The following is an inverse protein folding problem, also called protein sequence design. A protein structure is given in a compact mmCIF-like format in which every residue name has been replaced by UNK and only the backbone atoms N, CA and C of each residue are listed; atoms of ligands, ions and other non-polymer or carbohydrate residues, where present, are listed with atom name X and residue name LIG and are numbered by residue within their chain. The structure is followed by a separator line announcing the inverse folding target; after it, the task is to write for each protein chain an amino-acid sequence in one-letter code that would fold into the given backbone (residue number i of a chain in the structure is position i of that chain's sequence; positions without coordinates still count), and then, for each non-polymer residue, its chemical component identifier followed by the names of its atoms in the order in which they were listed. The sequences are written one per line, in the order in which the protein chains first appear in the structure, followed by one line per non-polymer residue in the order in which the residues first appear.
data_IF_390683401018
#
_entry.id   IF_390683401018
#
_cell.length_a   1.000
_cell.length_b   1.000
_cell.length_c   1.000
_cell.angle_alpha   90.00
_cell.angle_beta   90.00
_cell.angle_gamma   90.00
#
_symmetry.space_group_name_H-M   'P 1'
#
loop_
_entity.id
_entity.type
_entity.pdbx_description
1 polymer ?
#
# COMPACT_ATOMS: atom_id res chain seq x y z
N UNK A 1 -1.54 -13.60 -22.80
CA UNK A 1 -1.42 -12.26 -23.13
C UNK A 1 -0.51 -11.55 -21.19
N UNK A 2 0.83 -11.24 -22.08
CA UNK A 2 1.50 -11.31 -20.53
C UNK A 2 1.09 -9.65 -19.99
N UNK A 3 0.57 -9.44 -19.20
CA UNK A 3 -0.12 -8.24 -18.55
C UNK A 3 1.01 -7.50 -17.70
N UNK A 4 1.85 -7.64 -17.36
CA UNK A 4 3.05 -6.85 -16.44
C UNK A 4 3.97 -6.54 -17.90
N UNK A 5 3.89 -5.27 -17.53
CA UNK A 5 4.55 -4.15 -18.66
C UNK A 5 5.65 -3.14 -17.47
N UNK A 6 6.76 -4.00 -17.61
CA UNK A 6 8.34 -3.12 -17.09
C UNK A 6 9.23 -3.10 -17.82
N UNK A 7 10.49 -2.40 -16.67
CA UNK A 7 11.28 -2.24 -17.47
C UNK A 7 12.58 -1.94 -16.31
N UNK A 8 13.19 -2.81 -16.33
CA UNK A 8 14.76 -3.21 -14.76
C UNK A 8 15.90 -2.74 -15.86
N UNK A 9 16.36 -1.07 -15.25
CA UNK A 9 17.67 -0.35 -15.97
C UNK A 9 18.89 -0.71 -14.79
N UNK A 10 19.90 -1.22 -15.66
CA UNK A 10 21.06 -1.37 -14.81
C UNK A 10 22.44 -0.51 -15.38
N UNK A 11 22.37 0.32 -14.57
CA UNK A 11 23.80 1.21 -15.73
C UNK A 11 24.97 1.66 -14.02
N UNK A 12 25.81 2.07 -14.63
CA UNK A 12 26.82 2.78 -13.57
C UNK A 12 26.46 3.67 -13.38
N UNK A 13 26.83 4.15 -12.01
CA UNK A 13 26.46 5.55 -11.67
C UNK A 13 27.04 6.85 -12.67
N UNK A 14 28.13 6.27 -13.41
CA UNK A 14 28.94 7.54 -14.12
C UNK A 14 28.10 8.07 -15.59
N UNK A 15 27.32 6.68 -15.66
CA UNK A 15 26.50 7.23 -17.29
C UNK A 15 24.82 7.22 -16.41
N UNK A 16 24.50 7.98 -17.70
CA UNK A 16 23.33 9.23 -18.04
C UNK A 16 21.98 7.75 -17.68
N UNK A 17 20.90 8.40 -17.47
CA UNK A 17 19.84 7.68 -17.62
C UNK A 17 19.20 7.58 -19.39
N UNK A 18 18.73 6.37 -19.74
CA UNK A 18 18.50 6.57 -20.79
C UNK A 18 17.41 7.34 -21.42
N UNK A 19 17.25 8.24 -22.18
CA UNK A 19 16.97 9.26 -23.06
C UNK A 19 15.34 9.14 -23.43
N UNK A 20 14.68 8.15 -23.29
CA UNK A 20 13.50 7.37 -23.42
C UNK A 20 13.06 7.04 -22.27
N UNK A 21 13.71 6.71 -21.10
CA UNK A 21 13.29 5.76 -20.08
C UNK A 21 12.34 6.90 -19.09
N UNK A 22 12.21 8.19 -19.36
CA UNK A 22 11.28 9.25 -18.61
C UNK A 22 9.96 9.31 -19.52
N UNK A 23 10.31 9.33 -20.81
CA UNK A 23 9.15 9.42 -21.73
C UNK A 23 8.29 8.14 -21.42
N UNK A 24 8.46 6.61 -21.66
CA UNK A 24 8.18 5.67 -21.10
C UNK A 24 7.68 5.82 -19.77
N UNK A 25 8.23 6.32 -18.69
CA UNK A 25 7.43 5.79 -17.37
C UNK A 25 6.07 7.09 -17.48
N UNK A 26 6.27 7.92 -17.84
CA UNK A 26 5.23 8.99 -18.36
C UNK A 26 3.99 8.45 -18.96
N UNK A 27 4.55 7.87 -19.95
CA UNK A 27 3.44 7.14 -21.02
C UNK A 27 2.96 5.90 -20.60
N UNK A 28 3.27 4.84 -20.07
CA UNK A 28 2.80 3.96 -19.38
C UNK A 28 2.20 3.96 -17.74
N UNK A 29 2.53 5.26 -17.05
CA UNK A 29 1.71 5.54 -16.08
C UNK A 29 2.99 4.77 -14.96
N UNK A 30 4.11 4.16 -15.07
CA UNK A 30 4.63 3.32 -14.45
C UNK A 30 5.40 4.20 -12.58
N UNK A 31 5.32 3.50 -11.91
CA UNK A 31 6.34 4.21 -10.63
C UNK A 31 7.60 3.08 -10.51
N UNK A 32 8.17 3.89 -9.61
CA UNK A 32 9.39 3.40 -9.05
C UNK A 32 9.40 1.79 -7.87
N UNK A 33 9.37 0.91 -8.53
CA UNK A 33 9.13 -0.47 -7.70
C UNK A 33 9.76 -0.45 -6.29
N UNK A 34 11.27 -0.89 -7.02
CA UNK A 34 12.58 -0.46 -6.33
C UNK A 34 13.63 -0.12 -6.99
N UNK A 35 14.49 0.77 -6.20
CA UNK A 35 15.25 1.43 -6.50
C UNK A 35 16.60 1.08 -5.55
N UNK A 36 17.92 1.02 -5.94
CA UNK A 36 18.69 0.67 -4.91
C UNK A 36 20.59 0.59 -5.77
N UNK A 37 21.53 0.82 -4.86
CA UNK A 37 22.63 0.79 -5.60
C UNK A 37 23.30 -0.56 -4.86
N UNK A 38 24.44 -0.77 -5.71
CA UNK A 38 25.34 -1.74 -5.23
C UNK A 38 26.76 -1.08 -5.84
N UNK A 39 28.08 -0.72 -5.16
CA UNK A 39 28.90 0.03 -5.41
C UNK A 39 28.87 0.73 -6.42
N UNK A 40 29.31 0.90 -7.84
CA UNK A 40 29.08 1.78 -8.96
C UNK A 40 27.76 1.22 -9.79
N UNK A 41 27.18 0.38 -9.30
CA UNK A 41 25.86 0.07 -10.14
C UNK A 41 24.37 0.26 -9.63
N UNK A 42 23.84 1.64 -10.39
CA UNK A 42 22.50 1.46 -10.12
C UNK A 42 21.39 0.57 -10.57
N UNK A 43 20.47 0.31 -9.80
CA UNK A 43 19.10 -0.47 -10.09
C UNK A 43 18.29 -0.18 -10.17
N UNK A 44 17.61 -0.12 -11.09
CA UNK A 44 15.95 0.89 -11.05
C UNK A 44 15.09 -0.07 -11.75
N UNK A 45 14.13 -0.76 -10.94
CA UNK A 45 12.85 -1.07 -11.45
C UNK A 45 11.91 -0.81 -11.80
N UNK A 46 11.45 -0.38 -12.92
CA UNK A 46 10.12 0.93 -13.09
C UNK A 46 8.75 -0.26 -13.76
N UNK A 47 7.70 0.15 -13.57
CA UNK A 47 6.29 -0.69 -13.86
C UNK A 47 4.98 -0.20 -13.08
N UNK A 48 3.90 -0.53 -14.01
CA UNK A 48 2.60 -0.51 -13.06
C UNK A 48 2.31 -1.17 -11.74
N UNK A 49 2.44 -0.87 -10.59
CA UNK A 49 1.88 -1.36 -9.34
C UNK A 49 0.98 -1.83 -9.74
N UNK A 50 0.22 -3.12 -9.84
CA UNK A 50 -0.99 -3.52 -9.93
C UNK A 50 -0.98 -3.87 -8.28
N UNK A 51 -1.81 -2.82 -7.75
CA UNK A 51 -2.41 -3.42 -6.09
C UNK A 51 -3.95 -3.75 -6.97
N UNK A 52 -4.09 -5.47 -6.77
CA UNK A 52 -5.19 -5.65 -6.58
C UNK A 52 -5.77 -5.33 -5.18
N UNK A 53 -6.49 -4.31 -5.13
CA UNK A 53 -7.45 -4.23 -4.01
C UNK A 53 -8.46 -5.64 -4.72
N UNK A 54 -8.66 -6.43 -3.76
CA UNK A 54 -9.03 -7.63 -4.22
C UNK A 54 -10.64 -6.79 -3.53
N UNK A 55 -11.70 -6.39 -4.69
CA UNK A 55 -13.01 -6.24 -4.71
C UNK A 55 -13.38 -7.24 -3.66
N UNK A 56 -13.52 -7.25 -2.24
CA UNK A 56 -14.57 -8.62 -1.30
C UNK A 56 -15.34 -8.46 -1.92
N UNK A 57 -16.62 -9.55 -2.54
CA UNK A 57 -17.39 -10.22 -2.96
C UNK A 57 -18.39 -8.80 -2.48
N UNK A 58 -19.00 -8.11 -2.97
CA UNK A 58 -20.01 -7.13 -2.33
C UNK A 58 -20.72 -7.54 -1.05
N UNK A 59 -20.68 -8.46 -0.23
CA UNK A 59 -21.35 -8.46 1.04
C UNK A 59 -20.65 -8.04 2.43
N UNK A 60 -20.66 -6.63 2.25
CA UNK A 60 -20.40 -6.13 3.39
C UNK A 60 -20.92 -6.82 4.49
N UNK A 61 -20.18 -7.14 5.47
CA UNK A 61 -21.02 -7.37 6.52
C UNK A 61 -20.54 -6.12 7.72
N UNK A 62 -21.43 -5.92 8.80
CA UNK A 62 -21.87 -4.40 9.91
C UNK A 62 -20.77 -5.44 10.89
N UNK A 63 -19.94 -4.34 11.67
CA UNK A 63 -19.35 -4.94 13.12
C UNK A 63 -19.99 -5.89 14.06
N UNK A 64 -21.34 -5.33 13.83
CA UNK A 64 -22.26 -6.10 15.08
C UNK A 64 -22.97 -7.45 14.09
N UNK A 65 -22.81 -7.80 13.25
CA UNK A 65 -23.03 -9.00 12.58
C UNK A 65 -21.35 -10.16 12.62
N UNK A 66 -20.54 -9.12 12.58
CA UNK A 66 -19.28 -9.93 12.59
C UNK A 66 -18.96 -9.84 14.12
N UNK A 67 -18.98 -8.80 15.25
CA UNK A 67 -19.38 -9.33 17.06
C UNK A 67 -19.87 -10.92 16.87
N UNK A 68 -21.35 -10.28 16.29
CA UNK A 68 -21.82 -11.48 16.85
C UNK A 68 -21.83 -13.15 16.18
N UNK A 69 -20.99 -13.33 15.04
CA UNK A 69 -20.45 -14.53 14.52
C UNK A 69 -19.29 -14.67 15.78
N UNK A 70 -18.17 -13.65 16.20
CA UNK A 70 -17.06 -14.56 16.81
C UNK A 70 -17.50 -14.83 18.03
N UNK A 71 -18.72 -14.51 18.73
CA UNK A 71 -18.95 -14.76 20.21
C UNK A 71 -18.68 -13.38 20.95
N UNK A 72 -18.71 -12.12 20.64
CA UNK A 72 -18.22 -11.22 21.29
C UNK A 72 -19.58 -9.97 21.43
N UNK A 73 -18.68 -8.79 22.28
CA UNK A 73 -19.90 -7.68 22.05
C UNK A 73 -19.36 -6.79 20.40
N UNK A 74 -20.27 -6.14 20.25
CA UNK A 74 -19.71 -4.71 19.09
C UNK A 74 -18.59 -4.14 20.18
N UNK A 75 -18.44 -3.67 20.90
CA UNK A 75 -17.74 -2.98 21.83
C UNK A 75 -15.89 -3.47 21.87
N UNK A 76 -16.17 -5.09 22.26
CA UNK A 76 -14.83 -5.89 22.36
C UNK A 76 -14.09 -6.06 21.10
N UNK A 77 -15.30 -6.10 20.15
CA UNK A 77 -14.51 -6.29 18.59
C UNK A 77 -13.99 -4.92 18.34
N UNK A 78 -14.64 -3.87 18.64
CA UNK A 78 -13.92 -2.80 18.10
C UNK A 78 -12.73 -2.48 18.78
N UNK A 79 -12.58 -2.27 20.10
CA UNK A 79 -11.50 -2.66 20.74
C UNK A 79 -10.41 -2.84 20.78
N UNK A 80 -10.47 -4.46 20.25
CA UNK A 80 -9.56 -5.37 19.33
C UNK A 80 -8.80 -4.80 17.75
N UNK A 81 -10.06 -4.30 17.11
CA UNK A 81 -9.68 -3.72 15.91
C UNK A 81 -8.67 -2.26 16.19
N UNK A 82 -9.15 -1.50 17.16
CA UNK A 82 -8.34 -0.33 17.36
C UNK A 82 -6.63 -0.87 17.99
N UNK A 83 -6.81 -1.71 18.84
CA UNK A 83 -5.55 -2.62 19.13
C UNK A 83 -4.50 -3.13 18.29
N UNK A 84 -4.98 -4.01 17.24
CA UNK A 84 -4.65 -4.16 15.96
C UNK A 84 -4.19 -3.41 15.16
N UNK A 85 -4.46 -2.16 15.19
CA UNK A 85 -4.52 -1.03 14.13
C UNK A 85 -5.33 -0.87 12.96
N UNK A 86 -6.41 -1.55 12.87
CA UNK A 86 -6.81 -0.97 11.73
C UNK A 86 -8.16 -0.02 11.94
N UNK A 87 -8.28 0.27 13.16
CA UNK A 87 -8.93 1.84 13.38
C UNK A 87 -7.77 2.68 14.30
N UNK A 88 -7.90 4.19 14.22
CA UNK A 88 -7.58 5.44 15.25
C UNK A 88 -8.98 5.68 15.97
N UNK A 89 -8.45 5.83 17.20
CA UNK A 89 -9.55 6.67 17.52
C UNK A 89 -9.23 8.36 17.53
N UNK A 90 -10.23 9.64 17.50
CA UNK A 90 -9.80 10.75 17.38
C UNK A 90 -10.76 11.52 18.44
N UNK A 91 -11.11 12.34 18.15
CA UNK A 91 -11.11 13.36 18.80
C UNK A 91 -13.08 12.88 18.04
N UNK A 92 -13.32 13.11 17.15
CA UNK A 92 -14.28 12.84 16.10
C UNK A 92 -14.62 12.12 16.04
N UNK A 93 -14.26 10.55 16.43
CA UNK A 93 -14.77 9.44 16.62
C UNK A 93 -13.87 8.44 15.63
N UNK A 94 -14.36 7.36 15.43
CA UNK A 94 -13.12 6.11 14.45
C UNK A 94 -12.63 6.19 13.14
N UNK A 95 -11.59 6.52 12.65
CA UNK A 95 -11.32 6.73 11.55
C UNK A 95 -10.51 4.96 11.01
N UNK A 96 -10.34 4.73 9.57
CA UNK A 96 -9.78 3.67 9.21
C UNK A 96 -8.17 4.01 9.16
N UNK A 97 -7.57 3.06 10.11
CA UNK A 97 -5.79 3.60 10.39
C UNK A 97 -5.42 3.07 8.76
N UNK A 98 -4.33 4.03 8.10
CA UNK A 98 -3.70 3.96 7.19
C UNK A 98 -2.51 3.09 7.10
N UNK A 99 -2.26 2.39 8.20
CA UNK A 99 -1.48 1.26 8.41
C UNK A 99 -1.08 1.15 9.61
N UNK A 100 -1.31 -0.75 9.86
CA UNK A 100 -1.49 -1.01 11.27
C UNK A 100 -0.81 -0.63 12.21
N UNK A 101 0.80 -0.22 12.52
CA UNK A 101 1.80 0.34 13.44
C UNK A 101 0.97 1.79 13.80
N UNK A 102 0.15 2.51 13.30
CA UNK A 102 -0.16 3.81 13.73
C UNK A 102 -1.54 3.39 14.79
N UNK A 103 -0.97 3.46 15.81
CA UNK A 103 -2.22 3.15 17.03
C UNK A 103 -2.83 4.44 17.33
N UNK A 104 -2.06 5.85 16.83
CA UNK A 104 -2.60 7.25 17.43
C UNK A 104 -2.06 8.18 16.27
N UNK A 105 -2.79 8.98 16.34
CA UNK A 105 -2.49 10.24 15.69
C UNK A 105 -2.40 11.35 16.26
N UNK A 106 -0.74 11.39 16.83
CA UNK A 106 -0.68 12.55 17.51
C UNK A 106 -1.35 13.78 17.09
N UNK A 107 -2.23 14.93 18.08
CA UNK A 107 -2.90 15.72 17.65
C UNK A 107 -1.70 16.88 18.21
N UNK A 108 -1.63 17.58 16.91
CA UNK A 108 -0.60 18.97 16.55
C UNK A 108 -1.57 20.13 17.16
#
# INVERSE_FOLDING_TARGET
MNTNKGVLVVRSAGTPRPEDLDQRILTEGWSALLLFSYGDLLFEAWGRMYVEFQESSDEFASIAEAAVELGMSTEELVARMVEDGLFLETSDGLIASPHPDLRRISSC
#
